data_IF_129082512531
#
_entry.id   IF_129082512531
#
_cell.length_a   1.000
_cell.length_b   1.000
_cell.length_c   1.000
_cell.angle_alpha   90.00
_cell.angle_beta   90.00
_cell.angle_gamma   90.00
#
_symmetry.space_group_name_H-M   'P 1'
#
loop_
_entity.id
_entity.type
_entity.pdbx_description
1 polymer ?
#
# COMPACT_ATOMS: atom_id res chain seq x y z
N UNK A 1 14.02 10.64 -6.96
CA UNK A 1 13.22 9.66 -6.56
C UNK A 1 13.23 9.20 -4.72
N UNK A 2 13.74 9.57 -4.35
CA UNK A 2 13.57 9.41 -2.81
C UNK A 2 12.56 10.01 -2.37
N UNK A 3 11.89 11.41 -2.97
CA UNK A 3 10.82 12.04 -2.51
C UNK A 3 9.35 11.12 -3.12
N UNK A 4 9.51 10.38 -4.07
CA UNK A 4 8.41 10.05 -4.79
C UNK A 4 8.18 8.64 -3.92
N UNK A 5 9.08 7.95 -3.48
CA UNK A 5 9.09 6.29 -2.45
C UNK A 5 8.54 6.90 -1.22
N UNK A 6 8.95 7.56 -0.63
CA UNK A 6 8.87 8.40 0.59
C UNK A 6 7.05 9.17 0.17
N UNK A 7 6.27 9.65 -0.56
CA UNK A 7 5.10 10.17 -0.47
C UNK A 7 3.98 8.68 -0.96
N UNK A 8 4.86 7.70 -1.48
CA UNK A 8 4.14 6.40 -1.84
C UNK A 8 4.54 5.56 -0.73
N UNK A 9 4.80 5.81 0.45
CA UNK A 9 5.13 5.23 1.73
C UNK A 9 3.99 5.90 2.89
N UNK A 10 4.04 7.05 2.85
CA UNK A 10 3.15 7.67 3.46
C UNK A 10 1.99 7.68 3.12
N UNK A 11 1.35 7.72 1.66
CA UNK A 11 0.25 7.18 1.36
C UNK A 11 -0.07 5.34 1.52
N UNK A 12 0.74 4.64 1.61
CA UNK A 12 0.40 3.34 1.90
C UNK A 12 -0.08 3.60 3.54
N UNK A 13 1.02 3.66 4.32
CA UNK A 13 0.72 3.86 5.85
C UNK A 13 -0.54 4.72 6.02
N UNK A 14 -0.72 5.59 5.74
CA UNK A 14 -2.14 6.31 5.41
C UNK A 14 -3.65 5.18 5.40
N UNK A 15 -3.68 4.61 4.43
CA UNK A 15 -4.56 4.37 3.87
C UNK A 15 -4.68 3.15 4.55
N UNK A 16 -3.80 1.92 4.32
CA UNK A 16 -3.53 0.67 4.70
C UNK A 16 -3.30 0.60 5.95
N UNK A 17 -2.48 1.21 7.07
CA UNK A 17 -2.52 1.14 8.63
C UNK A 17 -2.63 1.68 9.66
N UNK A 18 -2.34 2.95 9.26
CA UNK A 18 -2.68 4.01 10.68
C UNK A 18 -4.51 4.19 10.76
N UNK A 19 -5.39 3.63 9.48
CA UNK A 19 -6.98 4.25 9.75
C UNK A 19 -8.01 3.76 9.48
N UNK A 20 -8.23 2.25 9.76
CA UNK A 20 -8.89 1.73 9.40
C UNK A 20 -10.47 1.50 10.44
N UNK A 21 -10.01 1.48 11.63
CA UNK A 21 -11.08 1.27 12.13
C UNK A 21 -11.17 2.88 13.28
N UNK A 22 -10.69 3.48 13.24
CA UNK A 22 -11.19 5.01 14.26
C UNK A 22 -11.38 6.11 13.27
N UNK A 23 -10.86 5.97 12.07
CA UNK A 23 -11.70 6.88 10.97
C UNK A 23 -12.84 6.79 10.71
N UNK A 24 -13.28 5.56 10.26
CA UNK A 24 -14.67 4.53 10.35
C UNK A 24 -15.47 5.21 11.05
N UNK A 25 -15.50 5.00 12.87
CA UNK A 25 -16.24 5.11 13.69
C UNK A 25 -15.78 6.96 13.92
N UNK A 26 -15.57 7.72 13.26
CA UNK A 26 -15.00 8.98 13.24
C UNK A 26 -15.90 9.39 12.32
N UNK A 27 -16.02 8.84 11.32
CA UNK A 27 -16.92 9.14 9.44
C UNK A 27 -18.36 9.16 10.35
N UNK A 28 -18.68 7.63 10.44
CA UNK A 28 -19.94 7.47 11.07
C UNK A 28 -20.43 8.34 12.04
N UNK A 29 -19.56 9.07 12.75
CA UNK A 29 -20.53 10.21 13.93
C UNK A 29 -19.95 11.38 13.03
N UNK A 30 -19.33 12.02 12.53
CA UNK A 30 -19.19 13.19 11.35
C UNK A 30 -18.44 12.82 10.64
N UNK A 31 -18.20 13.21 9.70
CA UNK A 31 -18.26 13.01 8.45
C UNK A 31 -16.86 13.76 7.86
N UNK A 32 -17.55 15.57 8.30
CA UNK A 32 -15.98 16.74 8.67
C UNK A 32 -14.68 15.93 9.22
N UNK A 33 -15.11 15.28 10.63
CA UNK A 33 -13.93 15.06 11.58
C UNK A 33 -13.10 13.87 10.86
N UNK A 34 -13.73 12.61 10.50
CA UNK A 34 -13.22 11.72 9.62
C UNK A 34 -12.13 12.59 8.89
N UNK A 35 -12.90 13.02 8.04
CA UNK A 35 -11.97 13.81 6.96
C UNK A 35 -10.66 14.36 7.40
N UNK A 36 -11.05 15.28 8.11
CA UNK A 36 -10.07 16.42 8.87
C UNK A 36 -8.83 15.51 9.51
N UNK A 37 -9.57 14.17 10.27
CA UNK A 37 -8.22 13.63 10.77
C UNK A 37 -7.50 13.07 9.54
N UNK A 38 -8.06 11.82 8.92
CA UNK A 38 -7.80 11.04 7.87
C UNK A 38 -6.50 12.24 6.97
N UNK A 39 -7.19 13.46 6.54
CA UNK A 39 -5.94 14.33 5.81
C UNK A 39 -4.92 14.84 6.98
N UNK A 40 -5.07 15.41 8.06
CA UNK A 40 -4.23 15.57 8.88
C UNK A 40 -2.98 14.77 9.22
N UNK A 41 -3.60 13.28 9.00
CA UNK A 41 -2.54 12.52 9.40
C UNK A 41 -1.79 12.08 8.60
N UNK A 42 -2.40 11.98 7.29
CA UNK A 42 -1.37 11.98 5.66
C UNK A 42 -0.66 13.02 5.92
N UNK A 43 -1.07 14.37 6.34
CA UNK A 43 -0.47 15.32 5.68
C UNK A 43 0.62 15.26 6.85
N UNK A 44 0.47 14.84 8.36
CA UNK A 44 1.96 14.97 8.63
C UNK A 44 2.86 13.76 8.52
N UNK A 45 2.26 12.62 7.86
CA UNK A 45 3.06 11.34 7.93
C UNK A 45 4.07 12.10 5.89
N UNK A 46 3.46 12.63 5.61
CA UNK A 46 3.88 13.48 3.92
C UNK A 46 5.15 14.13 5.08
N UNK A 47 4.69 15.40 5.50
CA UNK A 47 5.66 15.60 5.97
C UNK A 47 6.75 15.97 6.89
N UNK A 48 6.78 14.67 7.73
CA UNK A 48 7.63 13.73 7.98
C UNK A 48 8.90 13.07 7.97
N UNK A 49 7.89 12.09 6.74
CA UNK A 49 9.12 11.13 5.62
C UNK A 49 9.76 12.13 4.74
N UNK A 50 9.23 13.52 4.71
CA UNK A 50 9.52 14.44 3.36
C UNK A 50 10.45 15.35 3.80
N UNK A 51 10.61 15.40 5.35
CA UNK A 51 11.34 16.68 5.81
C UNK A 51 12.36 17.56 5.66
N UNK A 52 13.20 16.66 5.20
CA UNK A 52 14.48 17.17 4.50
C UNK A 52 14.44 17.55 3.28
N UNK A 53 13.14 17.49 2.35
CA UNK A 53 12.95 18.23 1.16
C UNK A 53 12.03 18.74 1.06
N UNK A 54 11.22 19.59 2.04
CA UNK A 54 10.14 20.53 2.00
C UNK A 54 10.00 21.63 1.54
N UNK A 55 12.04 22.56 1.41
CA UNK A 55 12.64 23.74 1.41
C UNK A 55 12.61 23.71 -0.39
N UNK A 56 12.76 21.94 -0.82
CA UNK A 56 13.50 21.79 -2.54
C UNK A 56 12.58 22.39 -3.26
N UNK A 57 12.82 22.79 -4.60
CA UNK A 57 11.54 22.95 -5.37
C UNK A 57 11.07 21.83 -5.92
N UNK A 58 10.11 21.53 -6.29
CA UNK A 58 10.19 20.19 -6.99
C UNK A 58 9.17 20.67 -8.47
N UNK A 59 9.61 20.11 -9.37
CA UNK A 59 9.35 20.36 -10.44
C UNK A 59 7.40 19.84 -10.69
N UNK A 60 6.68 20.18 -10.67
CA UNK A 60 5.14 20.32 -10.01
C UNK A 60 4.73 20.22 -11.69
N UNK A 61 4.18 18.99 -12.76
CA UNK A 61 3.71 18.81 -13.76
C UNK A 61 4.92 18.85 -15.26
N UNK A 62 6.51 19.29 -14.40
CA UNK A 62 6.97 19.59 -15.48
C UNK A 62 6.99 21.06 -15.85
N UNK A 63 5.67 21.84 -15.24
CA UNK A 63 5.61 23.22 -15.65
C UNK A 63 6.56 24.16 -14.49
N UNK A 64 5.91 23.87 -13.35
CA UNK A 64 6.21 24.89 -12.50
C UNK A 64 6.75 24.52 -11.52
N UNK A 65 7.84 25.27 -11.04
CA UNK A 65 8.34 24.73 -9.74
C UNK A 65 7.75 25.17 -8.57
N UNK A 66 7.49 24.28 -7.65
CA UNK A 66 7.00 24.56 -6.18
C UNK A 66 8.13 24.03 -5.62
N UNK A 67 7.71 24.86 -3.85
CA UNK A 67 8.17 24.36 -2.85
C UNK A 67 7.40 22.65 -2.54
N UNK A 68 8.24 21.95 -1.54
CA UNK A 68 8.09 20.47 -1.89
C UNK A 68 6.67 21.02 -0.37
N UNK A 69 6.93 21.64 0.54
CA UNK A 69 5.49 21.72 1.02
C UNK A 69 4.37 22.25 0.36
N UNK A 70 4.42 22.65 -0.54
CA UNK A 70 3.20 23.06 -1.18
C UNK A 70 2.68 21.74 -1.85
N UNK A 71 3.73 21.11 -2.44
CA UNK A 71 2.85 19.86 -3.29
C UNK A 71 2.44 18.97 -2.53
N UNK A 72 2.84 18.85 -0.99
CA UNK A 72 2.50 18.13 -0.13
C UNK A 72 1.19 18.64 0.04
N UNK A 73 0.85 19.84 0.17
CA UNK A 73 -0.58 20.22 0.75
C UNK A 73 -1.61 19.86 -0.06
N UNK A 74 -1.43 19.99 -1.70
CA UNK A 74 -1.78 19.52 -2.89
C UNK A 74 -2.19 18.44 -2.95
N UNK A 75 -1.20 17.66 -2.63
CA UNK A 75 -1.57 16.14 -2.46
C UNK A 75 -2.53 15.60 -1.53
N UNK A 76 -2.09 16.23 -0.65
CA UNK A 76 -3.33 15.75 0.85
C UNK A 76 -4.75 16.51 0.86
N UNK A 77 -5.05 17.58 0.09
CA UNK A 77 -6.39 18.04 -0.44
C UNK A 77 -6.69 17.06 -2.18
N UNK A 78 -6.13 16.82 -2.74
CA UNK A 78 -6.46 15.42 -3.80
C UNK A 78 -6.32 14.15 -3.24
N UNK A 79 -5.54 14.01 -2.37
CA UNK A 79 -5.97 12.61 -1.79
C UNK A 79 -7.54 12.47 -1.07
N UNK A 80 -7.58 13.41 0.05
CA UNK A 80 -8.92 13.49 0.65
C UNK A 80 -10.27 14.10 -0.25
N UNK A 81 -9.97 14.47 -1.50
CA UNK A 81 -11.21 14.94 -2.23
C UNK A 81 -11.20 13.27 -3.08
N UNK A 82 -10.39 12.47 -3.73
CA UNK A 82 -10.74 11.64 -4.25
C UNK A 82 -10.75 10.15 -3.10
N UNK A 83 -10.82 10.45 -1.61
CA UNK A 83 -11.71 9.56 -0.61
C UNK A 83 -12.79 9.87 -0.92
N UNK A 84 -13.18 10.77 -0.61
CA UNK A 84 -14.51 11.16 -0.76
C UNK A 84 -15.21 11.05 -1.98
N UNK A 85 -14.83 11.39 -3.09
CA UNK A 85 -15.24 10.97 -4.42
C UNK A 85 -15.76 9.58 -4.60
N UNK A 86 -14.96 8.67 -4.15
CA UNK A 86 -15.15 7.06 -4.27
C UNK A 86 -15.59 6.49 -3.32
N UNK A 87 -15.99 6.72 -2.32
CA UNK A 87 -16.65 6.65 -0.91
C UNK A 87 -18.26 6.64 -1.33
N UNK A 88 -18.06 7.90 -2.39
CA UNK A 88 -19.78 7.96 -2.75
C UNK A 88 -20.25 7.10 -3.82
N UNK A 89 -19.33 6.99 -5.22
CA UNK A 89 -19.34 6.41 -6.08
C UNK A 89 -19.21 4.88 -5.81
N UNK A 90 -18.90 4.23 -4.98
CA UNK A 90 -18.42 2.98 -4.35
C UNK A 90 -20.08 1.77 -4.47
N UNK A 91 -21.43 2.83 -3.47
CA UNK A 91 -22.43 2.56 -3.27
C UNK A 91 -23.51 2.17 -3.73
N UNK A 92 -23.33 2.03 -5.80
CA UNK A 92 -24.40 2.17 -6.29
C UNK A 92 -23.89 1.55 -7.62
N UNK A 93 -22.70 1.08 -8.42
CA UNK A 93 -22.76 0.48 -9.46
C UNK A 93 -21.22 -0.10 -10.01
N UNK A 94 -19.88 0.31 -9.37
CA UNK A 94 -19.00 -0.13 -9.34
C UNK A 94 -18.23 -1.00 -8.18
N UNK A 95 -18.10 -2.42 -8.04
CA UNK A 95 -17.82 -3.08 -7.23
C UNK A 95 -16.35 -2.72 -6.58
N UNK A 96 -16.14 -3.03 -5.43
CA UNK A 96 -15.40 -2.80 -4.39
C UNK A 96 -13.67 -2.51 -4.96
N UNK A 97 -13.87 -3.87 -6.04
CA UNK A 97 -12.51 -4.07 -6.32
C UNK A 97 -12.23 -2.76 -7.33
N UNK A 98 -13.25 -2.34 -8.24
CA UNK A 98 -12.75 -0.86 -9.19
C UNK A 98 -12.82 0.19 -8.43
N UNK A 99 -13.44 0.04 -7.23
CA UNK A 99 -13.36 1.45 -6.42
C UNK A 99 -11.77 1.33 -6.16
N UNK A 100 -11.18 0.26 -5.37
CA UNK A 100 -9.99 0.15 -4.84
C UNK A 100 -8.90 0.15 -5.76
N UNK A 101 -8.92 0.02 -7.71
CA UNK A 101 -7.81 0.29 -8.33
C UNK A 101 -7.91 1.62 -8.48
N UNK A 102 -9.02 2.14 -8.75
CA UNK A 102 -9.12 3.62 -9.81
C UNK A 102 -8.75 4.29 -8.84
N UNK A 103 -9.01 4.63 -7.16
CA UNK A 103 -8.95 5.41 -5.95
C UNK A 103 -6.90 5.35 -5.55
N UNK A 104 -6.66 3.90 -5.79
CA UNK A 104 -5.38 3.74 -5.56
C UNK A 104 -4.45 4.32 -6.75
N UNK A 105 -5.09 4.23 -7.72
CA UNK A 105 -4.22 4.63 -9.39
C UNK A 105 -4.25 6.00 -9.40
N UNK A 106 -5.24 6.65 -8.76
CA UNK A 106 -5.43 8.31 -9.03
C UNK A 106 -4.58 8.92 -8.30
N UNK A 107 -4.34 8.22 -6.94
CA UNK A 107 -3.22 8.30 -5.60
C UNK A 107 -1.63 8.41 -6.53
N UNK A 108 -1.83 6.96 -7.03
CA UNK A 108 -0.60 6.98 -7.43
C UNK A 108 0.06 7.92 -8.73
N UNK A 109 -0.71 8.22 -9.48
CA UNK A 109 -0.58 8.90 -10.85
C UNK A 109 -0.13 10.65 -10.02
N UNK A 110 -1.14 11.05 -9.40
CA UNK A 110 -0.64 12.10 -8.39
C UNK A 110 0.84 12.54 -7.81
N UNK A 111 1.23 11.37 -7.57
CA UNK A 111 2.34 11.46 -6.76
C UNK A 111 3.32 11.79 -7.87
N UNK A 112 3.21 11.19 -9.23
CA UNK A 112 4.21 11.29 -10.58
C UNK A 112 3.76 12.81 -10.95
N UNK A 113 2.22 13.75 -10.60
CA UNK A 113 2.57 14.92 -11.26
C UNK A 113 3.35 15.47 -10.30
N UNK A 114 3.27 14.74 -9.03
CA UNK A 114 4.16 16.26 -7.81
C UNK A 114 5.85 15.80 -8.13
N UNK A 115 6.24 15.00 -8.63
CA UNK A 115 7.82 14.05 -8.75
C UNK A 115 7.78 13.55 -9.90
N UNK A 116 7.93 14.55 -11.34
CA UNK A 116 7.83 14.26 -12.90
C UNK A 116 9.13 13.11 -12.92
N UNK A 117 9.23 12.37 -14.08
CA UNK A 117 9.96 11.15 -14.58
C UNK A 117 11.40 11.67 -14.87
N UNK A 118 11.10 13.37 -15.19
CA UNK A 118 12.86 13.78 -15.68
C UNK A 118 13.51 14.08 -14.62
N UNK A 119 13.45 13.96 -13.53
CA UNK A 119 14.42 13.70 -12.42
C UNK A 119 14.89 12.30 -12.21
N UNK A 120 14.15 11.48 -12.50
CA UNK A 120 14.31 10.30 -12.53
C UNK A 120 15.25 9.51 -13.54
N UNK A 121 15.38 10.15 -14.60
CA UNK A 121 16.30 9.75 -15.91
C UNK A 121 17.91 10.51 -15.36
N UNK A 122 17.76 11.32 -14.70
CA UNK A 122 18.77 12.49 -14.61
C UNK A 122 19.76 11.91 -13.02
N UNK A 123 19.11 11.20 -12.50
CA UNK A 123 19.59 10.73 -11.38
C UNK A 123 20.43 9.24 -11.46
N UNK A 124 19.63 8.60 -12.45
CA UNK A 124 20.49 7.28 -12.72
C UNK A 124 19.68 6.37 -11.77
N UNK A 125 19.18 6.68 -10.83
CA UNK A 125 18.81 5.44 -9.59
C UNK A 125 17.15 5.95 -9.19
N UNK A 126 16.21 5.22 -9.95
CA UNK A 126 14.84 4.97 -10.05
C UNK A 126 14.45 4.13 -8.04
N UNK A 127 15.30 3.82 -7.62
CA UNK A 127 14.76 2.77 -6.64
C UNK A 127 15.21 3.73 -5.30
N UNK A 128 14.86 4.06 -4.58
CA UNK A 128 14.62 5.05 -3.47
C UNK A 128 15.97 4.32 -2.24
N UNK A 129 15.96 4.64 -1.15
CA UNK A 129 16.71 4.01 0.46
C UNK A 129 15.87 2.69 0.27
N UNK A 130 16.72 1.89 0.57
CA UNK A 130 16.23 0.25 0.92
C UNK A 130 15.39 -0.05 1.87
N UNK A 131 15.49 1.04 3.30
CA UNK A 131 14.24 0.81 4.24
C UNK A 131 12.84 1.42 3.27
N UNK A 132 12.97 1.96 2.53
CA UNK A 132 11.21 2.99 2.24
C UNK A 132 10.99 1.59 1.43
N UNK A 133 11.85 1.45 0.53
CA UNK A 133 11.68 0.06 -0.51
C UNK A 133 10.72 -0.99 0.31
N UNK A 134 11.63 -1.71 1.49
CA UNK A 134 11.05 -2.52 2.56
C UNK A 134 10.34 -2.02 3.40
N UNK A 135 9.59 -1.03 3.50
CA UNK A 135 8.71 0.02 3.97
C UNK A 135 7.24 -0.62 3.39
N UNK A 136 7.47 0.05 1.97
CA UNK A 136 6.35 -0.06 0.84
C UNK A 136 5.93 -1.94 0.48
N UNK A 137 7.01 -2.71 0.63
CA UNK A 137 7.05 -3.76 0.33
C UNK A 137 5.84 -4.66 1.47
N UNK A 138 6.59 -4.34 2.97
CA UNK A 138 6.04 -5.09 3.57
C UNK A 138 4.42 -4.65 3.77
N UNK A 139 4.12 -3.34 3.89
CA UNK A 139 2.50 -2.90 4.02
C UNK A 139 1.92 -3.67 2.69
N UNK A 140 2.23 -3.27 1.55
CA UNK A 140 1.71 -3.99 0.80
C UNK A 140 1.65 -5.61 0.59
N UNK A 141 2.41 -6.60 1.30
CA UNK A 141 1.83 -7.72 1.44
C UNK A 141 0.97 -7.96 2.54
N UNK A 142 0.79 -7.24 3.66
CA UNK A 142 0.67 -7.56 4.83
C UNK A 142 -1.04 -6.95 4.86
N UNK A 143 -1.24 -5.27 4.44
CA UNK A 143 -2.58 -4.99 4.33
C UNK A 143 -2.93 -4.43 2.56
N UNK A 144 -2.52 -4.19 1.88
CA UNK A 144 -2.91 -3.70 0.74
C UNK A 144 -3.18 -5.23 -0.10
N UNK A 145 -2.51 -6.02 -0.14
CA UNK A 145 -2.99 -7.67 -0.47
C UNK A 145 -4.55 -7.76 0.22
N UNK A 146 -4.07 -7.61 1.48
CA UNK A 146 -5.50 -8.14 2.42
C UNK A 146 -6.81 -7.46 1.80
N UNK A 147 -7.02 -6.23 1.70
CA UNK A 147 -7.95 -5.63 0.75
C UNK A 147 -8.39 -5.53 -0.77
N UNK A 148 -6.79 -5.80 -1.43
CA UNK A 148 -7.07 -6.61 -2.42
C UNK A 148 -8.31 -7.54 -2.69
N UNK A 149 -7.76 -8.75 -2.08
CA UNK A 149 -8.32 -10.05 -1.51
C UNK A 149 -9.68 -9.99 -1.29
N UNK A 150 -10.19 -9.14 -0.28
CA UNK A 150 -11.50 -8.71 0.66
C UNK A 150 -12.46 -8.33 -0.72
N UNK A 151 -11.44 -7.21 -1.33
CA UNK A 151 -12.42 -6.71 -3.13
C UNK A 151 -13.26 -8.03 -3.92
N UNK A 152 -12.07 -8.42 -4.21
CA UNK A 152 -12.63 -9.85 -5.07
C UNK A 152 -13.67 -11.01 -4.11
N UNK A 153 -12.89 -11.12 -3.22
CA UNK A 153 -14.59 -12.13 -2.34
C UNK A 153 -15.71 -11.55 -2.09
N UNK A 154 -15.44 -10.48 -2.10
CA UNK A 154 -17.02 -9.16 -1.53
C UNK A 154 -17.66 -9.11 -2.95
N UNK A 155 -16.99 -8.55 -3.96
CA UNK A 155 -17.32 -8.23 -5.16
C UNK A 155 -17.90 -9.92 -6.31
N UNK A 156 -17.49 -10.97 -5.71
CA UNK A 156 -17.69 -12.47 -6.50
C UNK A 156 -18.90 -13.09 -5.48
N UNK A 157 -18.56 -13.26 -4.14
CA UNK A 157 -19.17 -14.00 -2.85
C UNK A 157 -20.12 -13.34 -1.90
N UNK A 158 -20.22 -11.97 -2.14
CA UNK A 158 -20.59 -10.96 -1.15
C UNK A 158 -20.79 -11.49 0.74
N UNK A 159 -18.72 -11.69 0.44
CA UNK A 159 -18.37 -12.02 1.95
C UNK A 159 -18.36 -10.56 2.33
N UNK A 160 -18.59 -10.49 3.66
CA UNK A 160 -17.81 -9.60 4.95
C UNK A 160 -16.65 -9.55 4.86
N UNK A 161 -16.26 -8.62 5.53
CA UNK A 161 -14.77 -8.40 5.98
C UNK A 161 -14.41 -9.45 7.13
N UNK A 162 -13.14 -10.03 7.02
CA UNK A 162 -12.80 -11.03 7.84
C UNK A 162 -12.62 -10.88 8.95
N UNK A 163 -12.69 -11.69 10.43
CA UNK A 163 -12.82 -11.50 11.80
C UNK A 163 -11.37 -11.07 12.35
N UNK A 164 -10.98 -10.53 13.24
CA UNK A 164 -9.55 -9.80 13.40
C UNK A 164 -8.46 -10.76 13.53
N UNK A 165 -9.15 -11.79 13.81
CA UNK A 165 -8.27 -13.52 14.27
C UNK A 165 -7.58 -14.20 12.78
N UNK A 166 -8.86 -13.90 11.78
CA UNK A 166 -8.35 -14.26 10.30
C UNK A 166 -7.56 -13.58 9.67
N UNK A 167 -7.67 -12.22 9.87
CA UNK A 167 -7.19 -11.20 9.32
C UNK A 167 -5.57 -11.19 9.55
N UNK A 168 -5.37 -11.41 11.16
CA UNK A 168 -3.90 -11.62 11.77
C UNK A 168 -3.28 -12.36 11.18
N UNK A 169 -3.74 -13.80 11.26
CA UNK A 169 -3.43 -15.05 10.25
C UNK A 169 -2.99 -14.72 9.38
N UNK A 170 -3.79 -14.24 8.16
CA UNK A 170 -2.82 -14.13 6.94
C UNK A 170 -2.14 -12.98 6.81
N UNK A 171 -2.21 -11.84 7.74
CA UNK A 171 -1.32 -10.93 7.41
C UNK A 171 0.16 -11.27 7.76
N UNK A 172 0.26 -12.44 8.70
CA UNK A 172 1.41 -13.23 9.39
C UNK A 172 2.02 -13.74 8.29
N UNK A 173 0.60 -14.76 7.52
CA UNK A 173 1.18 -15.57 6.59
C UNK A 173 2.11 -14.73 5.89
N UNK A 174 1.16 -14.00 4.73
CA UNK A 174 2.04 -13.00 3.82
C UNK A 174 3.10 -12.06 4.60
N UNK A 175 3.26 -11.93 5.64
CA UNK A 175 4.32 -11.18 6.05
C UNK A 175 6.02 -12.45 5.93
N UNK A 176 5.70 -13.63 6.55
CA UNK A 176 6.61 -14.78 6.65
C UNK A 176 7.34 -14.98 4.87
N UNK A 177 5.73 -15.22 3.85
CA UNK A 177 6.21 -15.52 2.13
C UNK A 177 7.36 -14.08 2.27
N UNK A 178 7.00 -12.85 2.14
CA UNK A 178 7.66 -11.80 1.97
C UNK A 178 9.25 -11.65 2.94
N UNK A 179 9.37 -12.06 3.53
CA UNK A 179 10.63 -11.91 4.48
C UNK A 179 11.25 -13.35 3.91
N UNK A 180 11.20 -14.45 3.86
CA UNK A 180 11.57 -15.44 2.87
C UNK A 180 12.28 -14.71 2.06
N UNK A 181 11.37 -14.10 0.89
CA UNK A 181 12.06 -13.98 -0.27
C UNK A 181 13.71 -13.01 -0.19
N UNK A 182 13.56 -12.06 1.25
CA UNK A 182 14.89 -11.45 1.65
C UNK A 182 15.70 -12.09 1.39
N UNK A 183 15.67 -13.66 2.22
CA UNK A 183 16.80 -13.90 2.35
C UNK A 183 17.57 -14.51 1.37
N UNK A 184 19.50 -14.35 1.73
CA UNK A 184 20.31 -14.39 0.96
C UNK A 184 20.72 -16.22 -0.21
N UNK A 185 21.24 -15.96 -1.13
CA UNK A 185 21.45 -17.16 -1.48
C UNK A 185 20.62 -18.14 -1.70
N UNK A 186 20.26 -19.53 -1.68
CA UNK A 186 19.32 -20.58 -2.24
C UNK A 186 18.52 -21.00 -1.22
N UNK A 187 18.67 -20.77 0.33
CA UNK A 187 17.87 -20.74 1.42
C UNK A 187 16.38 -20.13 1.28
N UNK A 188 16.41 -18.91 0.52
CA UNK A 188 14.69 -19.01 0.38
C UNK A 188 13.94 -19.74 -0.37
N UNK A 189 14.09 -20.51 -1.08
CA UNK A 189 13.81 -21.69 -1.76
C UNK A 189 13.20 -22.75 -1.11
N UNK A 190 14.16 -23.17 -0.19
CA UNK A 190 13.46 -24.27 0.68
C UNK A 190 12.79 -24.52 1.64
N UNK A 191 13.00 -22.63 2.54
CA UNK A 191 11.76 -22.00 3.35
C UNK A 191 10.64 -21.79 2.87
N UNK A 192 10.41 -20.97 1.93
CA UNK A 192 9.42 -21.02 0.83
C UNK A 192 8.77 -21.99 0.26
N UNK A 193 9.29 -23.31 0.20
CA UNK A 193 8.80 -24.51 0.46
C UNK A 193 7.59 -25.27 1.39
N UNK A 194 8.88 -25.36 2.54
CA UNK A 194 8.45 -25.70 3.60
C UNK A 194 7.06 -24.60 4.58
N UNK A 195 7.20 -23.15 4.57
CA UNK A 195 6.08 -22.43 4.72
C UNK A 195 5.10 -22.47 3.70
N UNK A 196 5.16 -23.30 2.61
CA UNK A 196 4.40 -23.20 2.04
C UNK A 196 3.32 -24.21 1.93
N UNK A 197 4.01 -25.62 2.34
CA UNK A 197 3.16 -27.12 2.91
C UNK A 197 3.01 -26.73 4.14
N UNK A 198 3.23 -25.59 5.05
CA UNK A 198 2.33 -25.35 6.17
C UNK A 198 1.60 -24.66 6.01
N UNK A 199 0.98 -23.60 5.41
CA UNK A 199 0.18 -23.23 4.79
C UNK A 199 -0.77 -24.03 4.35
N UNK A 200 -0.55 -24.93 3.01
CA UNK A 200 -1.56 -25.51 2.86
C UNK A 200 -1.83 -27.05 3.79
N UNK A 201 -1.49 -27.15 4.57
CA UNK A 201 -1.19 -27.98 5.90
C UNK A 201 -2.56 -27.28 6.99
N UNK A 202 -2.15 -25.68 7.24
CA UNK A 202 -3.12 -25.33 8.04
C UNK A 202 -4.42 -24.69 7.22
N UNK A 203 -4.60 -24.67 6.11
CA UNK A 203 -5.65 -24.77 5.22
C UNK A 203 -6.69 -26.12 5.39
N UNK A 204 -5.92 -27.36 5.17
CA UNK A 204 -6.62 -28.71 5.23
C UNK A 204 -6.98 -28.72 6.71
N UNK A 205 -6.76 -28.13 7.81
CA UNK A 205 -7.27 -28.44 8.93
C UNK A 205 -8.29 -27.17 9.38
N UNK A 206 -8.90 -26.47 8.41
CA UNK A 206 -9.77 -25.05 8.72
C UNK A 206 -8.83 -23.93 9.48
N UNK A 207 -7.93 -24.16 10.05
CA UNK A 207 -7.41 -23.20 10.84
C UNK A 207 -7.46 -21.00 9.68
N UNK A 208 -7.84 -21.64 8.58
CA UNK A 208 -8.12 -20.64 7.57
C UNK A 208 -9.26 -20.94 6.86
N UNK A 209 -10.19 -20.21 7.25
CA UNK A 209 -11.75 -20.01 6.57
C UNK A 209 -11.64 -19.10 5.28
N UNK A 210 -10.70 -18.96 4.54
CA UNK A 210 -10.74 -18.39 3.04
C UNK A 210 -10.80 -19.11 1.82
N UNK A 211 -11.69 -18.05 0.82
CA UNK A 211 -11.20 -18.86 -0.31
C UNK A 211 -10.11 -19.32 -1.26
N UNK A 212 -9.96 -20.13 -2.30
CA UNK A 212 -8.93 -20.46 -2.72
C UNK A 212 -8.27 -19.06 -3.72
N UNK A 213 -9.07 -18.57 -4.11
CA UNK A 213 -9.04 -17.30 -4.60
C UNK A 213 -7.78 -16.08 -3.84
N UNK A 214 -8.71 -16.47 -2.70
CA UNK A 214 -7.55 -14.86 -1.86
C UNK A 214 -6.62 -15.80 -1.19
N UNK A 215 -6.35 -16.84 -0.91
CA UNK A 215 -5.04 -17.86 -0.72
C UNK A 215 -4.40 -17.62 -1.34
N UNK A 216 -4.35 -18.30 -2.80
CA UNK A 216 -3.35 -17.97 -3.75
C UNK A 216 -2.76 -16.27 -4.14
N UNK A 217 -3.87 -15.69 -4.17
CA UNK A 217 -3.64 -14.17 -4.53
C UNK A 217 -2.38 -13.87 -3.35
N UNK A 218 -2.78 -13.99 -1.94
CA UNK A 218 -2.26 -13.61 -1.12
C UNK A 218 -0.80 -14.51 -1.19
N UNK A 219 -0.75 -15.57 -1.56
CA UNK A 219 0.76 -16.17 -1.41
C UNK A 219 1.15 -15.34 -2.81
N UNK A 220 1.12 -15.27 -3.78
CA UNK A 220 1.64 -15.54 -5.05
C UNK A 220 1.94 -13.84 -4.95
N UNK A 221 0.99 -13.09 -4.38
CA UNK A 221 1.19 -11.41 -4.73
C UNK A 221 2.28 -11.15 -3.56
N UNK A 222 2.50 -11.82 -2.11
CA UNK A 222 4.08 -11.74 -1.45
C UNK A 222 5.19 -12.02 -1.79
N UNK A 223 4.92 -12.90 -2.74
CA UNK A 223 6.32 -13.64 -2.97
C UNK A 223 6.89 -12.90 -4.66
N UNK A 224 5.71 -12.41 -5.06
CA UNK A 224 5.89 -11.52 -6.09
C UNK A 224 6.75 -10.04 -5.77
N UNK A 225 5.63 -9.55 -5.08
CA UNK A 225 6.39 -8.29 -4.42
C UNK A 225 7.44 -9.03 -3.15
N UNK A 226 7.78 -9.48 -2.43
CA UNK A 226 9.35 -9.97 -1.61
C UNK A 226 10.73 -10.15 -2.92
N UNK A 227 10.29 -10.64 -4.22
CA UNK A 227 11.08 -10.79 -5.12
C UNK A 227 11.58 -9.64 -5.99
N UNK A 228 10.59 -8.73 -6.17
CA UNK A 228 10.84 -7.08 -6.61
C UNK A 228 11.78 -6.46 -5.37
N UNK A 229 11.51 -6.54 -3.99
CA UNK A 229 11.83 -5.96 -3.24
C UNK A 229 13.67 -6.47 -3.08
N UNK A 230 13.61 -7.60 -2.99
CA UNK A 230 15.03 -8.56 -3.54
C UNK A 230 16.13 -8.48 -4.57
N UNK A 231 15.16 -7.96 -5.82
CA UNK A 231 16.14 -7.68 -6.87
C UNK A 231 16.40 -6.12 -6.43
N UNK A 232 16.21 -5.05 -5.90
CA UNK A 232 16.71 -4.19 -5.42
C UNK A 232 17.67 -4.28 -4.37
N UNK A 233 17.65 -5.05 -3.61
CA UNK A 233 19.10 -5.55 -2.39
C UNK A 233 19.53 -6.13 -3.26
N UNK A 234 20.16 -7.18 -4.20
CA UNK A 234 20.83 -7.77 -4.12
C UNK A 234 21.53 -7.59 -5.55
N UNK A 235 20.89 -6.98 -6.79
CA UNK A 235 20.78 -6.94 -7.96
C UNK A 235 21.45 -5.16 -8.23
N UNK A 236 20.97 -4.25 -7.70
CA UNK A 236 21.10 -2.92 -7.84
C UNK A 236 22.38 -2.07 -7.16
N UNK A 237 22.44 -3.34 -5.43
CA UNK A 237 23.59 -2.56 -4.60
C UNK A 237 24.87 -2.63 -5.41
#
# INVERSE_FOLDING_TARGET
MIVFWRLFLAFFLTDFVVFNRMAEKLRARSRALGMLLHGGVFLLLCLGLCYGYLSMQWPFLDLVHLPGWVCIILFTLFHVFSDEFFQFGGKSRHGYLMTFFVKNLANFLFIFLCVPFKVLYETGNFFAEPWVIFCVGLVSCTRMLGWFSFAIEHDRYGRDYPTFDERWLLSMMRMIFFLIMLLPGWRWAVLLTVWFMACLYARRIRLMDISHAAFYIGIIGSVVIGFLVRLRFYLVG
#
